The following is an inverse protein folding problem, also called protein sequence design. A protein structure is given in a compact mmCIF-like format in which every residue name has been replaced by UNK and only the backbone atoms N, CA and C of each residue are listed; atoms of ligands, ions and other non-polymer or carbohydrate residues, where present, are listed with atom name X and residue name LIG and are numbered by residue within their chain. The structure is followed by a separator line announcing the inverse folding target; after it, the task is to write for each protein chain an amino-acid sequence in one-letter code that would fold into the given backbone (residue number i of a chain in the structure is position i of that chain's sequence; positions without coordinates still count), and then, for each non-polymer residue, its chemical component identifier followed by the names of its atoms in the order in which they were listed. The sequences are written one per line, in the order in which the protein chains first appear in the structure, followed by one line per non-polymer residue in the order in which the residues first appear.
data_IF_300241623852
#
_entry.id   IF_300241623852
#
_cell.length_a   1.000
_cell.length_b   1.000
_cell.length_c   1.000
_cell.angle_alpha   90.00
_cell.angle_beta   90.00
_cell.angle_gamma   90.00
#
_symmetry.space_group_name_H-M   'P 1'
#
loop_
_entity.id
_entity.type
_entity.pdbx_description
1 polymer ?
#
# COMPACT_ATOMS: atom_id res chain seq x y z
N UNK A 1 -43.06 2.09 -5.17
CA UNK A 1 -41.93 3.03 -5.87
C UNK A 1 -41.12 3.56 -4.89
N UNK A 2 -41.63 4.87 -4.85
CA UNK A 2 -41.13 6.33 -4.23
C UNK A 2 -39.78 5.58 -2.42
N UNK A 3 -40.54 4.78 -2.03
CA UNK A 3 -39.80 3.77 -0.91
C UNK A 3 -38.73 3.41 -0.92
N UNK A 4 -38.61 2.14 -2.05
CA UNK A 4 -37.97 1.47 -2.76
C UNK A 4 -36.80 2.45 -3.11
N UNK A 5 -36.88 3.60 -4.11
CA UNK A 5 -36.00 4.35 -4.65
C UNK A 5 -35.38 5.07 -3.55
N UNK A 6 -36.20 5.56 -2.69
CA UNK A 6 -35.21 6.50 -0.99
C UNK A 6 -34.42 5.32 -0.58
N UNK A 7 -34.66 3.96 -0.10
CA UNK A 7 -33.91 3.00 0.23
C UNK A 7 -32.44 2.73 -0.85
N UNK A 8 -32.72 2.56 -1.87
CA UNK A 8 -31.56 2.79 -3.09
C UNK A 8 -30.80 4.02 -3.06
N UNK A 9 -31.22 4.75 -2.83
CA UNK A 9 -30.55 6.46 -2.52
C UNK A 9 -29.61 6.93 -1.55
N UNK A 10 -30.38 6.16 -0.42
CA UNK A 10 -30.15 6.30 0.82
C UNK A 10 -28.35 5.61 0.96
N UNK A 11 -28.65 4.28 0.55
CA UNK A 11 -27.59 2.99 0.64
C UNK A 11 -26.66 3.27 -0.84
N UNK A 12 -26.64 4.30 -1.49
CA UNK A 12 -25.84 4.61 -2.71
C UNK A 12 -24.95 5.49 -2.13
N UNK A 13 -23.51 4.70 -2.10
CA UNK A 13 -22.38 5.35 -1.56
C UNK A 13 -20.72 5.71 -2.54
N UNK A 14 -21.27 5.90 -3.70
CA UNK A 14 -20.66 6.42 -5.23
C UNK A 14 -19.77 7.29 -4.90
N UNK A 15 -21.01 8.31 -4.60
CA UNK A 15 -20.26 9.25 -4.48
C UNK A 15 -20.21 10.22 -3.21
N UNK A 16 -20.34 9.44 -2.03
CA UNK A 16 -20.46 10.07 -0.57
C UNK A 16 -20.16 9.21 0.24
N UNK A 17 -19.65 9.03 1.20
CA UNK A 17 -19.87 8.40 2.47
C UNK A 17 -20.70 8.17 3.27
N UNK A 18 -21.33 7.11 2.86
CA UNK A 18 -22.15 6.86 3.98
C UNK A 18 -22.58 7.89 5.48
N UNK A 19 -23.44 8.67 5.96
CA UNK A 19 -23.62 9.36 7.32
C UNK A 19 -24.11 9.21 8.29
N UNK A 20 -23.67 9.20 9.79
CA UNK A 20 -24.30 8.88 10.95
C UNK A 20 -25.52 10.07 10.74
N UNK A 21 -27.13 9.88 10.82
CA UNK A 21 -27.73 11.10 10.81
C UNK A 21 -27.49 11.83 11.81
N UNK A 22 -27.22 11.41 12.96
CA UNK A 22 -26.39 12.21 14.18
C UNK A 22 -25.95 13.31 14.10
N UNK A 23 -24.29 12.83 12.78
CA UNK A 23 -23.90 14.09 12.91
C UNK A 23 -24.05 15.19 12.13
N UNK A 24 -24.89 14.59 11.11
CA UNK A 24 -25.16 15.32 10.31
C UNK A 24 -26.58 16.48 10.78
N UNK A 25 -27.13 16.00 11.84
CA UNK A 25 -27.59 16.48 12.77
C UNK A 25 -27.36 17.67 13.71
N UNK A 26 -25.66 17.03 14.29
CA UNK A 26 -25.23 17.90 15.06
C UNK A 26 -23.96 19.13 13.88
N UNK A 27 -23.50 18.53 12.65
CA UNK A 27 -23.13 19.67 11.63
C UNK A 27 -24.50 20.56 11.59
N UNK A 28 -25.57 20.10 11.32
CA UNK A 28 -26.73 21.26 10.64
C UNK A 28 -26.90 22.01 11.94
N UNK A 29 -27.25 21.96 12.97
CA UNK A 29 -27.52 22.51 14.49
C UNK A 29 -26.19 23.42 14.65
N UNK A 30 -25.19 23.06 14.60
CA UNK A 30 -24.18 23.94 14.92
C UNK A 30 -24.03 25.09 13.74
N UNK A 31 -23.89 24.83 13.08
CA UNK A 31 -24.34 25.42 11.34
C UNK A 31 -25.89 27.05 11.86
N UNK A 32 -26.87 26.07 11.73
CA UNK A 32 -27.82 27.11 12.41
C UNK A 32 -27.37 28.02 13.54
N UNK A 33 -26.90 27.15 14.71
CA UNK A 33 -26.94 28.01 16.13
C UNK A 33 -25.36 29.21 15.34
N UNK A 34 -24.72 28.60 14.68
CA UNK A 34 -23.62 30.15 14.36
C UNK A 34 -23.96 30.99 13.38
N UNK A 35 -25.51 30.49 12.55
CA UNK A 35 -25.69 31.82 11.48
C UNK A 35 -26.92 32.70 12.68
N UNK A 36 -27.42 32.05 13.87
CA UNK A 36 -28.36 32.94 15.00
C UNK A 36 -27.62 33.82 15.84
N UNK A 37 -26.32 34.04 15.63
CA UNK A 37 -25.79 34.81 16.57
C UNK A 37 -25.37 33.94 18.47
N UNK A 38 -24.38 33.21 18.59
CA UNK A 38 -23.60 33.12 19.88
C UNK A 38 -22.06 32.48 19.24
N UNK A 39 -21.35 33.45 19.55
CA UNK A 39 -20.01 32.58 18.73
C UNK A 39 -19.57 32.29 20.01
N UNK A 40 -19.72 31.17 20.78
CA UNK A 40 -18.20 30.80 21.55
C UNK A 40 -17.68 29.53 21.63
N UNK A 41 -16.76 29.64 20.87
CA UNK A 41 -15.67 28.40 20.45
C UNK A 41 -15.68 27.76 19.62
N UNK A 42 -14.68 27.24 18.18
CA UNK A 42 -14.98 26.76 17.08
C UNK A 42 -14.90 25.01 17.74
N UNK A 43 -16.12 24.71 17.82
CA UNK A 43 -16.50 23.21 18.05
C UNK A 43 -15.62 22.23 16.59
N UNK A 44 -14.33 21.89 17.40
CA UNK A 44 -13.66 21.32 16.72
C UNK A 44 -14.09 19.77 15.23
N UNK A 45 -13.79 20.20 13.98
CA UNK A 45 -14.70 19.20 12.58
C UNK A 45 -16.27 19.05 12.33
N UNK A 46 -16.81 19.96 12.00
CA UNK A 46 -18.04 20.11 11.86
C UNK A 46 -18.18 18.72 10.22
N UNK A 47 -17.06 18.69 9.89
CA UNK A 47 -17.19 18.09 9.15
C UNK A 47 -15.48 16.51 8.85
N UNK A 48 -15.69 15.26 9.04
CA UNK A 48 -14.57 14.88 9.33
C UNK A 48 -14.14 14.56 8.05
N UNK A 49 -12.97 14.53 7.81
CA UNK A 49 -12.05 13.90 6.54
C UNK A 49 -12.50 12.99 5.54
N UNK A 50 -12.61 12.30 6.97
CA UNK A 50 -13.70 10.67 6.50
C UNK A 50 -14.60 10.88 5.51
N UNK A 51 -15.43 12.16 5.64
CA UNK A 51 -16.50 12.05 4.65
C UNK A 51 -16.04 12.53 3.12
N UNK A 52 -14.79 12.89 2.68
CA UNK A 52 -14.35 13.51 1.86
C UNK A 52 -13.27 12.49 0.76
N UNK A 53 -13.01 11.47 1.56
CA UNK A 53 -11.88 10.65 1.34
C UNK A 53 -12.42 9.33 0.96
N UNK A 54 -11.96 8.71 0.18
CA UNK A 54 -11.94 7.23 -0.12
C UNK A 54 -12.44 6.61 0.79
N UNK A 55 -13.49 5.69 1.06
CA UNK A 55 -13.76 4.15 2.36
C UNK A 55 -12.68 2.81 2.05
N UNK A 56 -11.90 2.97 1.78
CA UNK A 56 -11.14 1.47 1.51
C UNK A 56 -9.80 2.02 2.57
N UNK A 57 -9.48 0.86 2.94
CA UNK A 57 -9.15 0.75 4.14
C UNK A 57 -7.56 -0.22 3.97
N UNK A 58 -6.38 -0.48 4.34
CA UNK A 58 -5.32 -0.88 4.03
C UNK A 58 -5.89 -2.68 5.20
N UNK A 59 -5.81 -3.85 4.22
CA UNK A 59 -5.62 -4.90 4.99
C UNK A 59 -5.24 -5.08 6.31
N UNK A 60 -3.95 -4.85 6.26
CA UNK A 60 -2.73 -5.12 6.45
C UNK A 60 -3.02 -4.18 8.34
N UNK A 61 -2.29 -2.75 7.85
CA UNK A 61 -2.71 -1.78 8.94
C UNK A 61 -4.10 -1.06 9.42
N UNK A 62 -4.96 -1.41 8.74
CA UNK A 62 -6.22 -0.47 8.55
C UNK A 62 -6.52 1.07 8.25
N UNK A 63 -5.37 1.61 7.39
CA UNK A 63 -4.58 2.78 7.41
C UNK A 63 -6.12 2.97 6.02
N UNK A 64 -6.71 4.41 6.08
CA UNK A 64 -7.64 5.04 5.24
C UNK A 64 -7.17 5.30 3.69
N UNK A 65 -7.29 5.23 2.86
CA UNK A 65 -7.03 6.12 1.48
C UNK A 65 -7.28 7.27 1.66
N UNK A 66 -6.51 8.16 1.99
CA UNK A 66 -6.35 9.30 1.44
C UNK A 66 -6.90 10.49 0.33
N UNK A 67 -7.56 9.67 -0.90
CA UNK A 67 -7.86 10.06 -2.15
C UNK A 67 -9.29 10.31 -1.93
N UNK A 68 -10.08 11.07 -2.60
CA UNK A 68 -10.75 11.91 -2.72
C UNK A 68 -11.94 10.46 -3.17
N UNK A 69 -13.44 10.56 -2.64
CA UNK A 69 -14.50 9.68 -2.75
C UNK A 69 -14.32 9.17 -4.40
N UNK A 70 -14.77 8.06 -4.93
CA UNK A 70 -14.82 7.63 -6.29
C UNK A 70 -13.67 8.06 -7.13
N UNK A 71 -12.42 7.99 -6.55
CA UNK A 71 -11.36 8.37 -7.11
C UNK A 71 -11.02 6.92 -7.97
N UNK A 72 -10.39 6.66 -9.54
CA UNK A 72 -10.47 5.71 -10.31
C UNK A 72 -9.64 5.50 -10.40
N UNK A 73 -9.73 3.84 -9.42
CA UNK A 73 -9.10 2.72 -8.74
C UNK A 73 -7.89 1.93 -9.94
N UNK A 74 -8.56 2.20 -11.42
CA UNK A 74 -8.00 1.87 -12.76
C UNK A 74 -6.62 2.45 -12.87
N UNK A 75 -6.70 3.28 -12.72
CA UNK A 75 -5.62 4.59 -12.83
C UNK A 75 -4.44 5.22 -11.95
N UNK A 76 -5.36 5.38 -10.82
CA UNK A 76 -4.70 5.83 -9.59
C UNK A 76 -5.10 4.72 -7.91
N UNK A 77 -3.85 4.28 -7.70
CA UNK A 77 -3.94 3.51 -6.63
C UNK A 77 -3.95 3.93 -5.14
N UNK A 78 -5.22 3.23 -4.45
CA UNK A 78 -5.39 3.44 -3.22
C UNK A 78 -3.99 4.03 -2.10
N UNK A 79 -3.89 5.12 -1.57
CA UNK A 79 -2.89 5.79 -1.17
C UNK A 79 -3.32 6.16 0.21
N UNK A 80 -2.68 5.27 1.09
CA UNK A 80 -2.27 6.09 2.82
C UNK A 80 -1.87 7.32 3.10
N UNK A 81 -0.95 7.77 2.30
CA UNK A 81 -0.48 9.43 2.26
C UNK A 81 1.10 8.73 2.58
N UNK A 82 1.84 9.54 2.57
CA UNK A 82 3.29 9.29 2.44
C UNK A 82 4.69 9.39 4.03
N UNK A 83 3.66 9.81 4.24
CA UNK A 83 3.90 9.91 6.35
C UNK A 83 3.26 8.78 6.79
N UNK A 84 2.31 8.29 6.20
CA UNK A 84 2.32 6.73 7.00
C UNK A 84 2.81 5.49 6.46
N UNK A 85 4.22 4.63 6.50
CA UNK A 85 4.64 3.32 6.53
C UNK A 85 3.15 2.24 6.78
N UNK A 86 3.19 1.15 6.71
CA UNK A 86 2.34 -0.09 6.01
C UNK A 86 2.80 -1.03 7.15
N UNK A 87 2.36 -1.48 8.31
CA UNK A 87 2.75 -2.60 8.91
C UNK A 87 3.11 -4.02 8.47
N UNK A 88 3.69 -4.82 8.84
CA UNK A 88 4.34 -6.00 7.97
C UNK A 88 3.79 -7.29 8.41
N UNK A 89 3.06 -7.87 7.46
CA UNK A 89 1.42 -8.85 7.91
C UNK A 89 2.26 -10.36 6.88
N UNK A 90 2.90 -11.37 7.35
CA UNK A 90 2.91 -12.27 6.76
C UNK A 90 1.79 -12.80 5.72
N UNK A 91 0.54 -12.74 6.31
CA UNK A 91 -0.76 -13.61 5.16
C UNK A 91 -0.94 -12.23 4.13
N UNK A 92 0.09 -11.30 4.13
CA UNK A 92 -0.28 -10.26 2.59
C UNK A 92 1.10 -10.31 2.29
N UNK A 93 1.78 -10.36 2.76
CA UNK A 93 3.19 -10.89 1.48
C UNK A 93 3.28 -9.35 1.10
N UNK A 94 3.61 -8.65 1.94
CA UNK A 94 3.34 -7.14 2.04
C UNK A 94 4.48 -6.66 2.56
N UNK A 95 6.47 -7.50 2.10
CA UNK A 95 7.44 -6.91 2.52
C UNK A 95 7.84 -6.65 0.87
N UNK A 96 8.27 -5.95 0.87
CA UNK A 96 9.36 -5.19 -0.22
C UNK A 96 10.82 -4.96 -0.44
N UNK A 97 11.50 -5.60 -1.03
CA UNK A 97 13.00 -5.40 -1.10
C UNK A 97 13.56 -4.40 -1.99
N UNK A 98 14.72 -3.64 -1.24
CA UNK A 98 15.06 -2.59 -2.29
C UNK A 98 16.44 -2.55 -2.10
N UNK A 99 17.27 -2.63 -3.24
CA UNK A 99 19.10 -2.08 -3.47
C UNK A 99 19.10 -0.70 -2.85
N UNK A 100 19.96 -0.65 -1.64
CA UNK A 100 20.35 0.06 -0.83
C UNK A 100 21.35 0.91 -1.42
N UNK A 101 22.13 -0.08 -2.52
CA UNK A 101 23.63 0.95 -3.26
C UNK A 101 22.15 1.66 -3.83
N UNK A 102 21.17 1.63 -5.16
CA UNK A 102 20.45 2.02 -6.09
C UNK A 102 19.86 3.56 -5.12
N UNK A 103 19.12 2.73 -3.93
CA UNK A 103 18.28 4.04 -3.20
C UNK A 103 19.29 5.03 -2.94
N UNK A 104 20.50 4.58 -1.93
CA UNK A 104 21.78 5.97 -2.08
C UNK A 104 21.82 6.79 -3.20
N UNK A 105 21.43 6.22 -4.31
CA UNK A 105 21.57 7.29 -5.51
C UNK A 105 20.36 7.75 -6.41
N UNK A 106 19.64 7.68 -5.39
CA UNK A 106 17.83 8.53 -5.39
C UNK A 106 17.33 7.40 -6.78
N UNK A 107 17.79 6.02 -7.25
CA UNK A 107 16.83 5.23 -7.71
C UNK A 107 16.29 4.05 -6.99
N UNK A 108 15.07 3.98 -6.99
CA UNK A 108 14.10 2.77 -6.12
C UNK A 108 14.39 1.83 -7.11
N UNK A 109 14.70 0.70 -7.28
CA UNK A 109 15.05 -0.82 -7.71
C UNK A 109 14.77 -1.84 -6.55
N UNK A 110 13.50 -2.56 -6.70
CA UNK A 110 13.24 -3.77 -5.85
C UNK A 110 13.48 -4.88 -6.56
N UNK A 111 13.84 -5.73 -5.62
CA UNK A 111 14.94 -6.72 -5.89
C UNK A 111 13.85 -7.95 -5.00
N UNK A 112 13.95 -9.21 -6.21
CA UNK A 112 13.32 -10.32 -5.21
C UNK A 112 13.81 -11.31 -5.10
N UNK A 113 14.03 -12.39 -3.83
CA UNK A 113 15.11 -13.41 -3.64
C UNK A 113 14.55 -14.45 -4.83
N UNK A 114 15.53 -14.63 -5.75
CA UNK A 114 15.70 -16.02 -6.51
C UNK A 114 16.28 -17.09 -6.52
N UNK A 115 15.20 -17.82 -6.41
CA UNK A 115 15.76 -19.34 -6.59
C UNK A 115 16.97 -20.15 -7.67
N UNK A 116 16.16 -19.66 -8.92
CA UNK A 116 16.48 -19.71 -10.45
C UNK A 116 16.44 -18.07 -11.06
N UNK A 117 17.05 -18.42 -12.27
CA UNK A 117 17.21 -17.34 -13.57
C UNK A 117 15.95 -17.42 -14.28
N UNK A 118 15.05 -16.23 -14.16
CA UNK A 118 14.18 -16.09 -14.81
C UNK A 118 14.09 -15.70 -16.43
N UNK A 119 15.72 -15.74 -16.68
CA UNK A 119 15.72 -15.42 -18.39
C UNK A 119 17.19 -16.10 -18.92
N UNK A 120 17.09 -17.30 -18.86
CA UNK A 120 18.27 -17.74 -19.77
C UNK A 120 17.90 -19.22 -20.02
N UNK A 121 17.62 -18.55 -21.93
CA UNK A 121 17.57 -19.86 -22.76
C UNK A 121 18.88 -20.28 -23.33
N UNK A 122 19.84 -20.29 -21.86
CA UNK A 122 21.02 -20.86 -22.14
C UNK A 122 21.29 -21.36 -21.23
N UNK A 123 22.03 -22.70 -21.56
CA UNK A 123 22.96 -23.55 -20.42
C UNK A 123 23.57 -23.31 -20.01
N UNK A 124 24.51 -21.89 -19.68
CA UNK A 124 25.26 -21.84 -19.21
C UNK A 124 24.80 -20.83 -18.32
N UNK A 125 23.71 -20.83 -17.57
CA UNK A 125 22.74 -19.89 -16.47
C UNK A 125 22.01 -20.62 -15.55
N UNK A 126 22.32 -22.29 -15.79
CA UNK A 126 21.96 -22.81 -14.81
C UNK A 126 23.18 -23.25 -13.85
N UNK A 127 23.92 -22.61 -13.91
CA UNK A 127 25.02 -23.73 -12.63
C UNK A 127 25.34 -22.25 -11.74
N UNK A 128 24.84 -20.74 -12.19
CA UNK A 128 25.41 -19.77 -10.97
C UNK A 128 24.82 -20.02 -9.80
N UNK A 129 23.63 -20.39 -9.78
CA UNK A 129 22.66 -20.43 -8.15
C UNK A 129 22.70 -21.84 -7.37
N UNK A 130 22.91 -23.03 -8.00
CA UNK A 130 22.51 -24.20 -7.47
C UNK A 130 23.58 -24.57 -5.85
N UNK A 131 24.13 -23.91 -5.93
CA UNK A 131 25.26 -23.47 -4.51
C UNK A 131 25.22 -22.55 -3.26
N UNK A 132 24.08 -21.85 -4.08
CA UNK A 132 23.99 -20.26 -3.20
C UNK A 132 22.62 -19.99 -2.84
N UNK A 133 21.87 -20.80 -2.79
CA UNK A 133 20.47 -20.96 -2.20
C UNK A 133 19.75 -19.86 -3.07
N UNK A 134 18.91 -19.10 -2.32
CA UNK A 134 18.66 -17.66 -2.93
C UNK A 134 19.42 -16.42 -2.54
N UNK A 135 19.29 -15.95 -4.16
CA UNK A 135 19.90 -14.69 -4.89
C UNK A 135 19.27 -13.41 -4.73
N UNK A 136 19.45 -12.31 -4.72
CA UNK A 136 19.45 -10.86 -4.54
C UNK A 136 20.42 -10.31 -6.28
N UNK A 137 19.20 -9.69 -7.06
CA UNK A 137 19.97 -9.32 -8.25
C UNK A 137 19.11 -8.22 -8.55
N UNK A 138 20.34 -7.35 -8.53
CA UNK A 138 19.63 -6.06 -9.31
C UNK A 138 20.09 -5.54 -10.37
N UNK A 139 19.53 -4.89 -11.44
CA UNK A 139 19.86 -4.84 -12.42
C UNK A 139 20.77 -4.09 -13.01
N UNK A 140 21.04 -3.25 -11.88
CA UNK A 140 21.78 -1.95 -11.96
C UNK A 140 23.09 -1.92 -10.90
N UNK A 141 23.33 -3.01 -10.11
CA UNK A 141 24.11 -3.40 -9.40
C UNK A 141 24.70 -5.31 -9.53
N UNK A 142 24.42 -5.93 -10.27
CA UNK A 142 24.62 -7.01 -10.66
C UNK A 142 24.20 -7.81 -9.39
N UNK A 143 24.52 -9.13 -9.14
CA UNK A 143 23.98 -9.61 -7.47
C UNK A 143 24.40 -9.08 -6.01
N UNK A 144 23.97 -8.70 -5.07
CA UNK A 144 23.54 -8.25 -4.04
C UNK A 144 23.55 -8.57 -2.84
N UNK A 145 23.26 -10.26 -3.09
CA UNK A 145 23.43 -11.07 -1.65
C UNK A 145 23.47 -11.99 -2.10
N UNK A 146 24.00 -13.48 -1.49
CA UNK A 146 23.90 -14.76 -2.05
C UNK A 146 23.24 -15.26 -0.16
N UNK A 147 22.53 -15.83 -0.26
CA UNK A 147 22.33 -16.53 0.52
C UNK A 147 23.18 -17.66 1.53
N UNK A 148 24.03 -17.94 0.56
CA UNK A 148 24.94 -19.21 1.04
C UNK A 148 26.44 -18.59 0.12
N UNK A 149 27.53 -18.22 0.60
CA UNK A 149 28.73 -17.66 0.28
C UNK A 149 29.51 -18.42 1.32
N UNK A 150 29.61 -18.64 2.76
CA UNK A 150 30.33 -18.95 3.67
C UNK A 150 30.01 -19.86 4.25
N UNK A 151 31.15 -20.53 4.70
CA UNK A 151 30.87 -21.68 5.47
C UNK A 151 30.42 -21.58 7.23
N UNK A 152 31.04 -20.29 7.81
CA UNK A 152 30.62 -19.78 8.87
C UNK A 152 29.58 -18.69 9.24
N UNK A 153 28.85 -18.63 7.96
CA UNK A 153 27.70 -17.48 8.46
C UNK A 153 28.15 -16.63 7.39
N UNK A 154 26.52 -16.38 6.45
CA UNK A 154 27.06 -15.24 5.63
C UNK A 154 26.52 -13.40 6.03
N UNK A 155 26.78 -13.18 5.30
CA UNK A 155 26.16 -11.26 6.06
C UNK A 155 24.62 -11.06 5.43
N UNK A 156 23.98 -10.56 6.48
CA UNK A 156 22.57 -10.15 7.09
C UNK A 156 22.66 -9.42 5.40
N UNK A 157 21.23 -10.16 5.20
CA UNK A 157 20.55 -9.51 4.14
C UNK A 157 20.05 -7.64 4.34
N UNK A 158 19.99 -7.43 5.72
CA UNK A 158 19.66 -5.78 5.94
C UNK A 158 21.13 -5.08 5.44
N UNK A 159 22.06 -5.99 5.39
CA UNK A 159 23.45 -4.93 4.75
C UNK A 159 23.04 -4.40 3.55
N UNK A 160 22.50 -5.17 2.40
CA UNK A 160 22.77 -4.69 1.21
C UNK A 160 21.18 -4.32 0.72
N UNK A 161 20.38 -4.73 1.49
CA UNK A 161 18.72 -4.40 0.96
C UNK A 161 18.35 -3.52 2.22
N UNK A 162 17.25 -2.75 1.24
CA UNK A 162 16.69 -1.77 2.23
C UNK A 162 14.76 -2.65 2.56
N UNK A 163 14.39 -2.83 3.46
CA UNK A 163 13.28 -3.36 3.24
C UNK A 163 11.66 -2.52 3.53
N UNK A 164 10.78 -2.19 2.89
CA UNK A 164 9.70 -1.30 2.96
C UNK A 164 8.22 -2.40 2.64
N UNK A 165 7.67 -1.69 3.87
CA UNK A 165 6.17 -2.88 3.90
C UNK A 165 4.92 -1.66 3.09
N UNK A 166 4.00 -2.69 2.30
CA UNK A 166 3.94 -1.81 1.06
C UNK A 166 2.33 -1.69 1.64
N UNK A 167 1.25 -0.91 1.62
CA UNK A 167 0.22 -0.98 2.17
C UNK A 167 -0.85 -1.85 0.93
N UNK A 168 -2.26 -3.02 1.67
CA UNK A 168 -2.81 -3.70 0.84
C UNK A 168 -3.96 -3.41 0.64
N UNK A 169 -4.65 -3.76 -0.32
CA UNK A 169 -5.62 -2.75 -0.51
C UNK A 169 -6.85 -4.41 -0.81
N UNK A 170 -7.94 -3.60 -0.56
CA UNK A 170 -8.67 -4.61 -0.95
C UNK A 170 -9.33 -5.00 -2.81
N UNK A 171 -9.22 -4.34 -3.11
CA UNK A 171 -9.05 -4.14 -4.90
C UNK A 171 -8.36 -4.64 -5.43
N UNK A 172 -7.24 -5.44 -5.18
CA UNK A 172 -6.31 -6.14 -5.38
C UNK A 172 -4.71 -5.20 -5.96
N UNK A 173 -3.94 -5.91 -6.18
CA UNK A 173 -2.68 -4.98 -6.44
C UNK A 173 -2.68 -4.36 -7.34
N UNK A 174 -2.60 -2.87 -7.29
CA UNK A 174 -1.81 -2.03 -8.30
C UNK A 174 -0.50 -2.72 -8.69
N UNK A 175 -0.31 -2.89 -9.85
CA UNK A 175 0.82 -3.76 -10.64
C UNK A 175 2.11 -3.55 -9.60
N UNK A 176 1.78 -4.87 -8.89
CA UNK A 176 3.15 -5.76 -8.73
C UNK A 176 4.24 -5.84 -10.45
N UNK A 177 4.36 -4.53 -10.59
CA UNK A 177 6.11 -4.84 -11.31
C UNK A 177 7.19 -5.88 -10.96
N UNK A 178 7.26 -6.88 -10.46
CA UNK A 178 7.79 -8.12 -10.25
C UNK A 178 7.50 -9.48 -10.66
N UNK A 179 7.86 -9.40 -11.71
CA UNK A 179 7.80 -10.96 -12.57
C UNK A 179 7.48 -12.04 -11.58
N UNK A 180 6.76 -12.69 -11.04
CA UNK A 180 6.27 -13.85 -10.35
C UNK A 180 7.32 -14.97 -10.45
N UNK A 181 8.09 -15.41 -9.77
CA UNK A 181 8.32 -16.69 -9.42
C UNK A 181 8.73 -17.57 -8.32
N UNK A 182 7.64 -16.97 -7.55
CA UNK A 182 7.81 -18.37 -6.35
C UNK A 182 7.39 -19.72 -6.70
N UNK A 183 8.02 -20.49 -7.20
CA UNK A 183 7.61 -21.92 -6.58
C UNK A 183 7.77 -21.83 -5.19
N UNK A 184 6.94 -23.29 -5.20
CA UNK A 184 5.81 -23.71 -4.04
C UNK A 184 7.31 -23.91 -2.55
#
# INVERSE_FOLDING_TARGET
KLRRTITTQVEDTSVRAARRPEIIFQSLKALNDKFSQEIETPQLNTFPDQYFTCTSRCLACKSRCTLSMNHNTETESHDAGRDKLCEYQSSYGNKVFMCKTCLRNKKRVTVVPKTSSSSDTSWMGLTKYIWSGYVYECPNCGVIYRSREHWYGNEDEEKVLHVEFQHVWPQGPSSLDGTHNAAR
#
